data_IF_447519348753
#
_entry.id   IF_447519348753
#
_cell.length_a   1.000
_cell.length_b   1.000
_cell.length_c   1.000
_cell.angle_alpha   90.00
_cell.angle_beta   90.00
_cell.angle_gamma   90.00
#
_symmetry.space_group_name_H-M   'P 1'
#
loop_
_entity.id
_entity.type
_entity.pdbx_description
1 polymer ?
#
# COMPACT_ATOMS: atom_id res chain seq x y z
N UNK A 1 44.18 -8.61 -33.66
CA UNK A 1 44.05 -7.41 -32.86
C UNK A 1 42.93 -6.61 -33.28
N UNK A 2 41.71 -6.40 -32.76
CA UNK A 2 40.96 -6.42 -31.73
C UNK A 2 40.15 -7.13 -31.31
N UNK A 3 39.74 -8.33 -30.58
CA UNK A 3 38.34 -8.06 -30.19
C UNK A 3 37.46 -7.33 -29.24
N UNK A 4 36.45 -6.65 -29.95
CA UNK A 4 35.47 -5.69 -29.02
C UNK A 4 34.73 -6.58 -28.28
N UNK A 5 35.11 -6.70 -27.03
CA UNK A 5 34.32 -7.17 -25.90
C UNK A 5 33.68 -6.44 -25.24
N UNK A 6 32.54 -6.08 -26.02
CA UNK A 6 31.10 -5.27 -25.73
C UNK A 6 30.80 -5.63 -24.05
N UNK A 7 31.40 -5.20 -23.06
CA UNK A 7 30.63 -5.05 -21.81
C UNK A 7 29.30 -5.19 -21.30
N UNK A 8 28.97 -6.42 -21.65
CA UNK A 8 27.26 -6.88 -21.14
C UNK A 8 27.44 -6.76 -19.41
N UNK A 9 27.00 -5.60 -19.33
CA UNK A 9 26.68 -5.28 -17.77
C UNK A 9 26.15 -6.32 -17.30
N UNK A 10 26.40 -7.34 -16.14
CA UNK A 10 26.12 -8.18 -15.48
C UNK A 10 25.03 -7.95 -14.53
N UNK A 11 23.98 -6.81 -14.83
CA UNK A 11 22.56 -6.50 -14.23
C UNK A 11 22.08 -8.14 -13.89
N UNK A 12 22.15 -8.01 -12.41
CA UNK A 12 21.12 -9.53 -11.71
C UNK A 12 19.94 -8.44 -10.80
N UNK A 13 18.76 -9.09 -11.10
CA UNK A 13 17.75 -9.05 -10.39
C UNK A 13 18.08 -8.57 -8.76
N UNK A 14 18.20 -7.60 -8.07
CA UNK A 14 18.48 -7.99 -6.69
C UNK A 14 17.32 -7.43 -5.67
N UNK A 15 17.16 -8.19 -4.61
CA UNK A 15 16.05 -8.27 -3.52
C UNK A 15 15.80 -6.69 -3.11
N UNK A 16 14.97 -6.58 -2.86
CA UNK A 16 14.41 -5.50 -1.35
C UNK A 16 14.15 -5.91 0.09
N UNK A 17 14.66 -4.95 0.62
CA UNK A 17 14.56 -5.44 2.37
C UNK A 17 13.39 -4.93 3.47
N UNK A 18 13.38 -3.67 2.76
CA UNK A 18 12.07 -2.58 2.92
C UNK A 18 11.73 -2.85 2.36
N UNK A 19 9.50 -3.00 2.48
CA UNK A 19 8.63 -2.87 1.65
C UNK A 19 7.64 -2.32 2.27
N UNK A 20 7.03 -1.33 1.94
CA UNK A 20 6.10 -0.89 2.11
C UNK A 20 5.08 -0.58 0.82
N UNK A 21 3.39 -0.51 1.74
CA UNK A 21 2.43 -0.93 1.25
C UNK A 21 1.48 0.34 1.36
N UNK A 22 0.93 0.74 0.46
CA UNK A 22 -0.49 1.74 0.53
C UNK A 22 -1.60 0.72 1.18
N UNK A 23 -2.97 1.38 1.90
CA UNK A 23 -3.86 0.54 2.48
C UNK A 23 -5.19 0.24 1.68
N UNK A 24 -5.63 1.37 1.19
CA UNK A 24 -6.68 1.92 0.39
C UNK A 24 -6.28 1.62 -1.09
N UNK A 25 -7.71 1.16 -1.65
CA UNK A 25 -7.17 0.86 -3.17
C UNK A 25 -6.07 -0.37 -3.56
N UNK A 26 -4.96 -0.59 -2.31
CA UNK A 26 -4.00 -1.43 -2.83
C UNK A 26 -3.77 -2.91 -1.50
N UNK A 27 -3.87 -2.39 -0.79
CA UNK A 27 -4.23 -3.98 0.36
C UNK A 27 -5.88 -4.63 0.68
N UNK A 28 -6.59 -3.24 0.13
CA UNK A 28 -7.88 -3.63 0.26
C UNK A 28 -8.47 -2.90 -0.97
N UNK A 29 -9.71 -3.26 -1.21
CA UNK A 29 -10.35 -2.79 -2.40
C UNK A 29 -11.11 -1.84 -2.22
N UNK A 30 -11.56 -0.95 -1.04
CA UNK A 30 -11.65 0.00 -1.24
C UNK A 30 -11.37 1.67 -0.49
N UNK A 31 -11.83 2.32 -0.07
CA UNK A 31 -11.14 3.49 0.20
C UNK A 31 -12.04 4.14 1.45
N UNK A 32 -11.11 3.54 2.79
CA UNK A 32 -12.06 4.19 4.33
C UNK A 32 -13.00 4.97 4.46
N UNK A 33 -12.48 6.25 3.93
CA UNK A 33 -12.97 7.31 4.03
C UNK A 33 -14.17 7.41 3.25
N UNK A 34 -14.03 7.19 2.21
CA UNK A 34 -15.42 7.09 1.12
C UNK A 34 -16.84 6.08 1.69
N UNK A 35 -16.43 4.90 2.19
CA UNK A 35 -17.02 3.59 2.85
C UNK A 35 -17.77 4.85 4.52
N UNK A 36 -16.99 5.47 4.62
CA UNK A 36 -17.64 5.97 5.88
C UNK A 36 -18.36 7.32 5.48
N UNK A 37 -18.45 7.69 4.18
CA UNK A 37 -19.49 8.55 3.82
C UNK A 37 -20.50 7.84 3.29
N UNK A 38 -20.48 6.68 2.60
CA UNK A 38 -21.70 5.94 2.77
C UNK A 38 -22.41 5.52 4.20
N UNK A 39 -21.46 4.87 4.99
CA UNK A 39 -22.71 4.69 6.23
C UNK A 39 -23.22 5.91 7.11
N UNK A 40 -22.85 6.95 6.69
CA UNK A 40 -23.78 7.84 6.93
C UNK A 40 -24.81 9.08 6.31
N UNK A 41 -24.60 8.20 5.00
CA UNK A 41 -25.51 9.01 4.06
C UNK A 41 -25.07 10.10 3.44
N UNK A 42 -23.31 10.66 2.99
CA UNK A 42 -22.96 11.55 2.79
C UNK A 42 -22.12 11.46 1.48
N UNK A 43 -22.53 10.55 0.92
CA UNK A 43 -21.70 10.37 -0.14
C UNK A 43 -21.63 11.13 -1.09
N UNK A 44 -22.63 12.07 -1.50
CA UNK A 44 -23.06 12.78 -2.44
C UNK A 44 -22.17 14.54 -1.85
N UNK A 45 -22.30 14.31 -0.74
CA UNK A 45 -21.09 15.55 -0.35
C UNK A 45 -19.30 15.63 -0.35
N UNK A 46 -19.00 14.01 0.32
CA UNK A 46 -17.98 13.76 0.17
C UNK A 46 -17.42 13.56 -1.33
N UNK A 47 -18.18 13.06 -2.48
CA UNK A 47 -18.02 13.01 -3.57
C UNK A 47 -17.69 14.21 -4.40
N UNK A 48 -18.44 15.67 -3.89
CA UNK A 48 -18.62 16.90 -4.51
C UNK A 48 -17.13 17.46 -3.78
N UNK A 49 -16.85 17.15 -2.35
CA UNK A 49 -15.59 17.60 -2.21
C UNK A 49 -14.43 16.50 -2.58
N UNK A 50 -14.28 15.98 -2.75
CA UNK A 50 -12.96 15.27 -3.54
C UNK A 50 -13.23 15.62 -5.53
N UNK A 51 -14.85 16.10 -6.01
CA UNK A 51 -14.11 16.56 -7.36
C UNK A 51 -13.67 17.62 -7.50
N UNK A 52 -13.89 18.56 -6.42
CA UNK A 52 -13.39 20.30 -5.97
C UNK A 52 -11.79 20.10 -5.93
N UNK A 53 -11.67 19.21 -5.26
CA UNK A 53 -10.16 18.69 -4.93
C UNK A 53 -9.20 18.09 -6.08
N UNK A 54 -9.71 17.22 -7.22
CA UNK A 54 -9.21 16.93 -7.89
C UNK A 54 -9.33 18.09 -9.47
N UNK A 55 -10.12 18.67 -9.71
CA UNK A 55 -10.57 19.80 -10.28
C UNK A 55 -9.55 20.73 -10.21
N UNK A 56 -8.62 20.94 -8.73
CA UNK A 56 -7.74 21.80 -8.22
C UNK A 56 -8.49 23.29 -7.60
N UNK A 57 -10.07 23.33 -7.30
CA UNK A 57 -10.70 24.42 -7.06
C UNK A 57 -10.05 24.27 -5.21
N UNK A 58 -9.81 23.26 -4.58
CA UNK A 58 -9.43 23.00 -3.24
C UNK A 58 -8.25 22.52 -2.93
N UNK A 59 -7.66 22.78 -2.04
CA UNK A 59 -6.04 22.06 -1.25
C UNK A 59 -6.50 20.49 -1.53
N UNK A 60 -5.42 19.70 -1.42
CA UNK A 60 -5.75 18.45 -1.03
C UNK A 60 -6.55 17.90 0.70
N UNK A 61 -5.21 18.90 0.90
CA UNK A 61 -5.85 18.90 2.69
C UNK A 61 -6.79 19.30 3.47
N UNK A 62 -7.15 20.73 2.81
CA UNK A 62 -8.43 21.06 3.21
C UNK A 62 -10.00 20.23 2.32
N UNK A 63 -9.53 19.91 1.76
CA UNK A 63 -10.51 18.63 0.91
C UNK A 63 -10.99 17.68 2.14
N UNK A 64 -9.50 17.10 2.75
CA UNK A 64 -9.85 15.51 3.25
C UNK A 64 -10.22 16.06 4.80
N UNK A 65 -9.51 17.86 5.36
CA UNK A 65 -10.52 18.01 6.61
C UNK A 65 -11.87 18.00 6.29
N UNK A 66 -12.66 18.75 5.18
CA UNK A 66 -13.44 19.09 4.54
C UNK A 66 -14.47 17.96 5.26
N UNK A 67 -13.82 16.71 4.43
CA UNK A 67 -14.86 15.35 4.16
C UNK A 67 -14.70 14.87 5.90
N UNK A 68 -13.70 14.62 6.61
CA UNK A 68 -13.81 14.23 7.98
C UNK A 68 -14.98 14.91 8.90
N UNK A 69 -15.01 16.38 8.73
CA UNK A 69 -15.43 17.30 9.23
C UNK A 69 -17.13 16.90 8.89
N UNK A 70 -17.37 16.58 7.60
CA UNK A 70 -19.13 16.71 7.17
C UNK A 70 -18.99 15.23 7.88
N UNK A 71 -18.43 14.21 7.89
CA UNK A 71 -18.96 12.70 8.58
C UNK A 71 -18.99 12.55 9.94
N UNK A 72 -17.61 13.11 10.65
CA UNK A 72 -17.87 13.13 11.61
C UNK A 72 -17.82 11.62 12.45
N UNK A 73 -16.99 10.93 12.16
CA UNK A 73 -17.18 9.24 12.21
C UNK A 73 -17.09 8.81 14.02
N UNK A 74 -17.91 8.31 14.16
CA UNK A 74 -18.14 7.54 15.84
C UNK A 74 -16.34 6.39 15.93
N UNK A 75 -16.26 6.12 16.77
CA UNK A 75 -15.48 4.40 16.85
C UNK A 75 -15.96 3.21 16.16
N UNK A 76 -17.03 3.34 16.77
CA UNK A 76 -17.86 2.02 16.20
C UNK A 76 -18.41 2.30 14.24
N UNK A 77 -17.92 2.91 13.69
CA UNK A 77 -17.71 3.34 12.40
C UNK A 77 -16.24 2.75 11.75
N UNK A 78 -15.60 3.61 13.01
CA UNK A 78 -14.08 3.05 12.80
C UNK A 78 -14.14 1.56 12.51
N UNK A 79 -14.76 0.81 13.28
CA UNK A 79 -14.52 -0.49 13.51
C UNK A 79 -15.53 -1.21 12.88
N UNK A 80 -16.17 -0.71 12.32
CA UNK A 80 -16.91 -1.27 11.00
C UNK A 80 -16.04 -0.94 9.50
N UNK A 81 -15.25 0.02 9.21
CA UNK A 81 -14.23 0.37 8.38
C UNK A 81 -13.06 -1.43 8.77
N UNK A 82 -12.69 -0.86 9.60
CA UNK A 82 -11.48 -2.18 10.28
C UNK A 82 -11.88 -3.79 9.22
N UNK A 83 -13.37 -4.16 9.80
CA UNK A 83 -14.14 -5.35 9.17
C UNK A 83 -13.98 -4.82 8.24
N UNK A 84 -14.74 -4.16 7.21
CA UNK A 84 -14.74 -3.40 6.01
C UNK A 84 -13.38 -3.92 5.23
N UNK A 85 -12.06 -3.20 5.88
CA UNK A 85 -11.00 -3.67 5.15
C UNK A 85 -10.38 -5.33 4.68
N UNK A 86 -10.39 -5.62 6.14
CA UNK A 86 -10.81 -7.65 5.78
C UNK A 86 -11.81 -8.44 4.77
N UNK A 87 -12.92 -7.80 4.60
CA UNK A 87 -13.97 -8.40 3.72
C UNK A 87 -13.13 -8.35 2.50
N UNK A 88 -12.62 -7.09 2.36
CA UNK A 88 -12.42 -6.34 1.10
C UNK A 88 -11.07 -6.63 0.81
N UNK A 89 -10.04 -7.38 1.76
CA UNK A 89 -8.81 -7.64 1.33
C UNK A 89 -8.40 -7.93 -0.41
N UNK A 90 -7.15 -7.25 -0.57
CA UNK A 90 -6.94 -7.56 -2.62
C UNK A 90 -6.39 -8.79 -2.41
N UNK A 91 -6.87 -9.89 -3.13
CA UNK A 91 -6.41 -11.32 -3.77
C UNK A 91 -5.06 -11.52 -3.62
N UNK A 92 -4.81 -12.26 -2.57
CA UNK A 92 -2.97 -12.82 -2.47
C UNK A 92 -2.40 -12.41 -0.94
N UNK A 93 -3.01 -10.99 -0.69
CA UNK A 93 -2.37 -9.86 0.32
C UNK A 93 -1.60 -10.81 1.41
N UNK A 94 -2.72 -11.51 2.06
CA UNK A 94 -2.19 -12.45 3.00
C UNK A 94 -0.84 -13.34 2.81
N UNK A 95 -1.08 -14.26 1.77
CA UNK A 95 -0.22 -15.16 1.35
C UNK A 95 1.17 -14.65 1.06
N UNK A 96 1.19 -13.57 0.01
CA UNK A 96 2.44 -12.48 -0.01
C UNK A 96 3.07 -11.68 1.13
N UNK A 97 2.21 -11.47 1.98
CA UNK A 97 2.67 -10.55 3.51
C UNK A 97 3.44 -11.79 4.76
N UNK A 98 2.80 -13.04 4.25
CA UNK A 98 3.67 -14.46 5.32
C UNK A 98 4.81 -14.83 4.06
N UNK A 99 4.99 -15.24 2.98
CA UNK A 99 5.94 -15.22 2.43
C UNK A 99 7.28 -14.12 2.29
N UNK A 100 6.66 -12.83 2.50
CA UNK A 100 7.49 -11.43 2.48
C UNK A 100 8.28 -11.96 4.10
N UNK A 101 7.56 -11.93 5.03
CA UNK A 101 7.88 -12.30 6.27
C UNK A 101 9.08 -13.76 6.86
N UNK A 102 8.49 -14.60 6.10
CA UNK A 102 9.38 -15.86 6.29
C UNK A 102 10.93 -15.48 5.12
N UNK A 103 10.67 -14.47 4.40
CA UNK A 103 11.57 -14.04 3.49
C UNK A 103 12.67 -13.20 4.53
N UNK A 104 12.33 -12.99 6.05
CA UNK A 104 12.66 -11.84 6.29
C UNK A 104 12.84 -10.26 5.94
N UNK A 105 11.84 -10.25 4.94
CA UNK A 105 11.63 -8.62 5.16
C UNK A 105 10.45 -8.03 5.75
N UNK A 106 11.10 -6.75 6.12
CA UNK A 106 10.45 -5.51 6.58
C UNK A 106 9.67 -5.20 5.88
N UNK A 107 7.89 -5.06 6.40
CA UNK A 107 7.06 -4.92 5.77
C UNK A 107 6.14 -3.81 6.57
N UNK A 108 5.98 -2.63 5.55
CA UNK A 108 5.20 -1.53 6.63
C UNK A 108 3.69 -0.82 5.89
N UNK A 109 3.23 -0.28 6.26
CA UNK A 109 1.59 -0.26 5.78
C UNK A 109 1.81 1.71 6.19
N UNK A 110 1.57 2.36 4.91
CA UNK A 110 1.73 3.60 4.67
C UNK A 110 0.56 4.44 4.22
N UNK A 111 -0.82 4.73 5.05
CA UNK A 111 -1.82 4.98 4.44
C UNK A 111 -2.45 6.40 4.51
N UNK A 112 -3.20 6.90 4.02
CA UNK A 112 -3.65 8.45 3.98
C UNK A 112 -4.83 8.21 4.59
N UNK A 113 -5.82 6.74 5.14
CA UNK A 113 -6.93 6.56 5.22
C UNK A 113 -6.33 6.83 7.25
N UNK A 114 -7.60 6.44 7.70
CA UNK A 114 -7.96 6.49 8.94
C UNK A 114 -6.89 5.90 10.40
N UNK A 115 -6.16 6.15 10.94
CA UNK A 115 -5.16 5.04 11.74
C UNK A 115 -6.21 4.39 12.27
N UNK A 116 -7.47 4.28 13.42
CA UNK A 116 -7.67 2.96 14.03
C UNK A 116 -7.99 1.66 12.60
N UNK A 117 -8.75 1.85 12.33
CA UNK A 117 -9.30 0.76 10.99
C UNK A 117 -7.79 0.33 10.51
N UNK A 118 -7.21 0.91 9.74
CA UNK A 118 -5.71 0.62 8.99
C UNK A 118 -4.85 0.06 10.25
N UNK A 119 -4.79 -0.03 11.33
CA UNK A 119 -3.97 -0.46 12.33
C UNK A 119 -4.40 -2.09 12.98
N UNK A 120 -5.93 -1.59 13.37
CA UNK A 120 -6.64 -3.21 13.01
C UNK A 120 -6.39 -3.85 11.77
N UNK A 121 -6.52 -3.39 10.78
CA UNK A 121 -6.49 -4.22 9.86
C UNK A 121 -5.23 -4.63 9.95
N UNK A 122 -4.06 -4.05 9.77
CA UNK A 122 -2.61 -4.23 9.67
C UNK A 122 -1.93 -5.49 10.49
N UNK A 123 -2.53 -4.86 12.19
CA UNK A 123 -2.35 -5.93 12.74
C UNK A 123 -2.86 -7.79 12.29
N UNK A 124 -4.04 -7.95 12.04
CA UNK A 124 -4.60 -8.73 11.49
C UNK A 124 -3.77 -9.58 10.14
N UNK A 125 -3.04 -8.87 9.51
CA UNK A 125 -2.35 -9.14 8.66
C UNK A 125 -0.84 -9.40 9.04
N UNK A 126 -0.36 -9.55 10.60
CA UNK A 126 0.41 -9.65 10.80
C UNK A 126 1.51 -8.70 11.45
N UNK A 127 1.52 -7.54 10.69
CA UNK A 127 2.08 -6.42 11.11
C UNK A 127 2.41 -5.64 12.12
N UNK A 128 4.11 -4.93 12.75
CA UNK A 128 3.38 -4.69 14.01
C UNK A 128 2.76 -3.29 14.16
N UNK A 129 2.18 -2.85 15.16
CA UNK A 129 1.75 -1.22 14.89
C UNK A 129 2.80 -0.18 14.91
N UNK A 130 3.62 -0.29 15.21
CA UNK A 130 5.38 0.68 14.97
C UNK A 130 5.56 0.66 13.53
N UNK A 131 4.87 -0.30 12.88
CA UNK A 131 5.58 -0.35 11.03
C UNK A 131 4.10 0.40 10.56
N UNK A 132 2.99 0.87 11.52
CA UNK A 132 2.19 1.05 10.31
C UNK A 132 1.87 2.33 10.69
N UNK A 133 1.66 3.39 9.63
CA UNK A 133 1.86 5.21 9.67
C UNK A 133 -0.07 5.31 9.30
N UNK A 134 -0.68 6.10 9.36
CA UNK A 134 -2.19 6.40 8.94
C UNK A 134 -2.39 7.91 9.57
N UNK A 135 -3.56 8.46 9.56
CA UNK A 135 -4.02 9.81 9.95
C UNK A 135 -4.50 9.62 11.40
N UNK A 136 -4.20 9.77 12.17
CA UNK A 136 -4.74 9.82 14.10
C UNK A 136 -6.12 11.15 13.79
N UNK A 137 -6.79 10.59 14.39
CA UNK A 137 -8.19 11.47 14.32
C UNK A 137 -8.15 11.68 16.18
N UNK A 138 -8.42 13.00 16.14
CA UNK A 138 -8.80 13.42 17.40
C UNK A 138 -10.00 13.74 18.25
N UNK A 139 -10.31 12.53 19.30
CA UNK A 139 -11.78 13.06 19.33
C UNK A 139 -11.81 13.65 21.14
N UNK A 140 -13.37 14.17 21.07
CA UNK A 140 -13.03 14.91 22.42
C UNK A 140 -13.49 13.87 23.05
N UNK A 141 -12.14 13.70 24.41
CA UNK A 141 -12.92 12.63 25.85
C UNK A 141 -14.32 13.29 26.14
N UNK A 142 -14.39 14.36 26.68
CA UNK A 142 -14.82 15.22 27.32
C UNK A 142 -16.30 15.07 26.24
N UNK A 143 -16.59 14.82 25.46
CA UNK A 143 -17.92 15.08 24.63
C UNK A 143 -18.50 14.19 24.57
N UNK A 144 -19.70 13.61 25.50
CA UNK A 144 -20.62 12.61 25.64
C UNK A 144 -20.80 12.50 27.40
N UNK A 145 -21.95 12.16 27.47
CA UNK A 145 -22.59 12.32 29.12
C UNK A 145 -21.79 11.67 30.02
N UNK A 146 -20.59 12.32 30.38
CA UNK A 146 -19.60 11.69 31.15
C UNK A 146 -20.54 11.68 32.44
N UNK A 147 -21.24 12.57 33.02
CA UNK A 147 -22.11 12.55 34.12
C UNK A 147 -22.93 11.77 34.48
N UNK A 148 -24.05 10.20 33.10
CA UNK A 148 -24.84 10.06 32.87
C UNK A 148 -24.50 8.06 32.93
N UNK A 149 -23.26 8.29 34.13
CA UNK A 149 -22.71 6.58 34.43
C UNK A 149 -23.48 5.68 34.96
N UNK A 150 -24.93 5.97 35.27
CA UNK A 150 -26.49 5.14 36.19
C UNK A 150 -27.07 4.96 35.26
N UNK A 151 -27.40 5.67 34.36
CA UNK A 151 -28.34 5.19 33.25
C UNK A 151 -28.48 4.06 32.70
N UNK A 152 -29.16 2.84 32.58
CA UNK A 152 -28.74 1.86 31.55
C UNK A 152 -29.60 2.31 30.03
N UNK A 153 -28.62 2.51 29.35
CA UNK A 153 -28.98 2.52 27.99
C UNK A 153 -28.31 3.79 27.06
N UNK A 154 -27.11 4.26 27.94
CA UNK A 154 -26.39 5.41 27.04
C UNK A 154 -24.72 5.00 26.52
N UNK A 155 -25.53 4.73 25.10
CA UNK A 155 -23.82 4.31 24.20
C UNK A 155 -23.12 6.26 24.01
N UNK A 156 -22.11 5.85 25.10
CA UNK A 156 -21.11 7.41 24.97
C UNK A 156 -20.20 7.56 23.53
N UNK A 157 -21.11 8.56 23.20
CA UNK A 157 -20.63 9.11 21.55
C UNK A 157 -19.69 9.96 21.90
N UNK A 158 -18.51 9.16 22.43
CA UNK A 158 -16.90 10.27 21.82
C UNK A 158 -17.29 11.14 20.65
N UNK A 159 -17.53 12.41 20.49
CA UNK A 159 -17.92 13.25 19.03
C UNK A 159 -16.12 13.60 18.53
N UNK A 160 -16.11 13.69 17.50
CA UNK A 160 -15.27 13.83 16.20
C UNK A 160 -14.91 15.19 17.01
N UNK A 161 -13.45 15.69 17.22
CA UNK A 161 -12.78 16.94 17.31
C UNK A 161 -12.43 17.38 16.28
N UNK A 162 -11.24 16.75 15.61
CA UNK A 162 -10.44 16.98 14.58
C UNK A 162 -9.53 16.10 14.26
N UNK A 163 -8.69 15.92 13.08
CA UNK A 163 -7.86 14.84 12.62
C UNK A 163 -6.11 15.16 12.95
N UNK A 164 -5.40 15.12 13.47
CA UNK A 164 -3.85 15.33 13.90
C UNK A 164 -3.34 16.05 12.08
N UNK A 165 -3.07 17.06 11.87
CA UNK A 165 -2.65 17.67 10.83
C UNK A 165 -1.15 17.00 10.50
N UNK A 166 -0.97 16.65 9.38
CA UNK A 166 0.54 16.09 9.03
C UNK A 166 0.85 15.54 7.37
N UNK A 167 1.94 14.85 7.51
CA UNK A 167 2.66 14.74 6.26
C UNK A 167 1.79 13.71 5.49
N UNK A 168 0.68 12.66 5.94
CA UNK A 168 0.01 11.87 5.19
C UNK A 168 -1.62 12.33 5.02
N UNK A 169 -1.76 13.91 5.48
CA UNK A 169 -2.83 14.53 4.98
C UNK A 169 -2.65 15.25 3.86
N UNK A 170 -1.66 15.48 3.63
CA UNK A 170 -0.83 16.17 1.87
C UNK A 170 -0.42 15.01 1.16
N UNK A 171 -1.00 15.59 -0.13
CA UNK A 171 -0.18 14.65 -1.14
C UNK A 171 1.32 14.28 -1.37
N UNK A 172 1.79 14.75 -0.66
CA UNK A 172 3.69 14.91 -0.56
C UNK A 172 3.87 14.20 0.86
N UNK A 173 3.34 13.68 1.62
CA UNK A 173 4.25 12.86 3.22
C UNK A 173 4.42 11.88 3.02
N UNK A 174 4.15 10.99 2.03
CA UNK A 174 4.79 9.65 2.40
C UNK A 174 6.09 9.75 1.98
N UNK A 175 6.66 9.97 1.65
CA UNK A 175 8.35 10.51 1.11
C UNK A 175 8.98 10.63 2.93
N UNK A 176 8.25 11.42 3.68
CA UNK A 176 8.84 11.54 5.17
C UNK A 176 9.21 10.89 5.91
N UNK A 177 7.52 9.56 5.75
CA UNK A 177 7.04 8.91 6.56
C UNK A 177 7.57 7.48 6.20
N UNK A 178 8.67 7.65 4.88
CA UNK A 178 8.89 6.16 4.57
C UNK A 178 10.70 6.57 5.15
N UNK A 179 11.17 7.86 5.25
CA UNK A 179 12.39 8.00 5.88
C UNK A 179 12.02 8.03 7.36
N UNK A 180 11.36 8.49 7.85
CA UNK A 180 11.00 7.61 9.37
C UNK A 180 11.04 6.24 9.94
N UNK A 181 10.23 5.99 9.23
CA UNK A 181 9.64 4.02 9.53
C UNK A 181 11.43 3.67 8.76
N UNK A 182 12.42 3.72 8.05
CA UNK A 182 13.34 3.60 7.32
C UNK A 182 14.39 3.05 9.12
N UNK A 183 14.63 5.18 9.09
CA UNK A 183 15.36 5.23 10.24
C UNK A 183 16.83 4.54 10.23
N UNK A 184 17.53 4.02 10.74
CA UNK A 184 19.04 3.47 10.00
C UNK A 184 18.46 1.76 9.56
N UNK A 185 17.19 1.75 9.85
CA UNK A 185 17.16 0.16 8.74
C UNK A 185 18.23 0.34 7.56
N UNK A 186 19.15 -0.63 7.03
CA UNK A 186 19.74 -0.38 6.25
C UNK A 186 18.81 -1.63 4.92
N UNK A 187 19.23 -1.43 3.28
CA UNK A 187 18.72 -2.42 2.26
C UNK A 187 17.93 -1.58 1.40
N UNK A 188 17.36 -2.33 0.54
CA UNK A 188 16.96 -1.42 -0.77
C UNK A 188 15.36 -1.44 -0.51
N UNK A 189 14.29 -0.20 -1.03
CA UNK A 189 13.48 0.17 -0.45
C UNK A 189 12.31 0.24 -1.79
N UNK A 190 11.14 -0.72 -1.26
CA UNK A 190 10.72 -1.08 -2.33
C UNK A 190 8.99 -0.26 -1.81
N UNK A 191 7.98 0.68 -2.56
CA UNK A 191 6.93 1.34 -1.93
C UNK A 191 5.93 1.03 -3.75
N UNK A 192 4.69 0.26 -3.20
CA UNK A 192 3.65 -0.32 -3.45
C UNK A 192 2.76 0.08 -3.49
N UNK A 193 1.59 0.93 -4.33
CA UNK A 193 0.45 1.67 -4.07
C UNK A 193 -0.26 2.17 -5.63
N UNK A 194 -1.26 2.25 -5.58
CA UNK A 194 -2.43 3.14 -7.18
C UNK A 194 -2.35 4.70 -6.50
N UNK A 195 -1.64 5.60 -6.28
CA UNK A 195 -1.96 6.75 -5.64
C UNK A 195 -0.96 7.60 -6.22
N UNK A 196 -1.19 9.07 -6.48
CA UNK A 196 -0.33 9.86 -6.74
C UNK A 196 0.80 10.19 -5.59
N UNK A 197 0.15 10.44 -4.41
CA UNK A 197 1.00 10.49 -3.32
C UNK A 197 1.89 9.39 -3.01
N UNK A 198 2.29 8.00 -3.48
CA UNK A 198 2.74 6.46 -3.50
C UNK A 198 3.45 6.54 -4.48
N UNK A 199 3.23 7.60 -5.81
CA UNK A 199 3.89 7.84 -6.43
C UNK A 199 5.01 8.93 -6.13
N UNK A 200 4.79 9.83 -5.59
CA UNK A 200 5.69 10.59 -4.96
C UNK A 200 7.27 10.40 -4.14
N UNK A 201 6.77 8.64 -3.74
CA UNK A 201 8.05 8.07 -2.95
C UNK A 201 8.97 7.82 -3.54
N UNK A 202 8.74 7.86 -4.60
CA UNK A 202 9.93 7.85 -6.02
C UNK A 202 11.05 8.27 -5.73
N UNK A 203 11.39 9.71 -5.10
CA UNK A 203 12.57 10.20 -4.69
C UNK A 203 13.20 9.66 -3.35
N UNK A 204 12.79 8.51 -2.87
CA UNK A 204 13.03 8.04 -1.64
C UNK A 204 13.11 6.41 -1.55
N UNK A 205 12.56 5.99 -2.29
CA UNK A 205 12.72 4.69 -2.35
C UNK A 205 13.85 3.92 -4.02
N UNK A 206 14.27 2.93 -4.32
CA UNK A 206 14.58 2.32 -5.10
C UNK A 206 14.06 1.84 -5.95
N UNK A 207 12.22 1.33 -5.86
CA UNK A 207 11.91 1.00 -6.79
C UNK A 207 10.11 1.40 -6.36
N UNK A 208 9.58 2.09 -7.18
CA UNK A 208 7.93 2.16 -7.07
C UNK A 208 6.89 1.46 -7.79
N UNK A 209 6.55 0.57 -7.46
CA UNK A 209 5.71 0.00 -7.82
C UNK A 209 4.09 0.38 -8.28
N UNK A 210 3.47 0.57 -9.35
CA UNK A 210 2.16 1.18 -9.15
C UNK A 210 1.11 0.13 -9.47
N UNK A 211 0.02 0.33 -8.58
CA UNK A 211 -1.01 -1.14 -8.55
C UNK A 211 -2.21 -0.51 -9.18
N UNK A 212 -2.81 -1.25 -10.41
CA UNK A 212 -3.68 -1.33 -10.66
C UNK A 212 -4.86 -1.97 -10.57
N UNK A 213 -4.55 -3.09 -10.11
CA UNK A 213 -5.61 -4.05 -10.17
C UNK A 213 -7.15 -3.56 -9.12
N UNK A 214 -7.11 -2.48 -8.70
CA UNK A 214 -8.49 -1.59 -8.01
C UNK A 214 -8.74 -1.20 -8.97
N UNK A 215 -7.94 0.11 -9.00
CA UNK A 215 -8.40 1.13 -9.68
C UNK A 215 -7.10 1.30 -10.63
N UNK A 216 -7.34 1.34 -12.10
CA UNK A 216 -5.92 2.37 -13.29
C UNK A 216 -6.23 3.31 -13.03
N UNK A 217 -5.15 4.31 -11.93
CA UNK A 217 -5.10 5.89 -12.45
C UNK A 217 -3.75 6.20 -13.59
N UNK A 218 -4.46 6.73 -14.72
CA UNK A 218 -3.32 6.65 -15.51
C UNK A 218 -2.01 7.56 -15.36
N UNK A 219 -1.80 8.95 -14.29
CA UNK A 219 -1.30 9.87 -13.71
C UNK A 219 0.25 8.40 -13.43
N UNK A 220 -0.17 7.26 -12.47
CA UNK A 220 0.40 6.47 -11.99
C UNK A 220 0.89 5.49 -12.96
N UNK A 221 -0.40 4.84 -13.64
CA UNK A 221 0.49 3.73 -14.85
C UNK A 221 1.88 4.62 -15.67
N UNK A 222 1.64 5.92 -16.19
CA UNK A 222 2.49 6.67 -16.97
C UNK A 222 3.70 6.62 -15.95
N UNK A 223 3.67 7.26 -14.90
CA UNK A 223 5.08 7.52 -14.19
C UNK A 223 5.54 6.48 -13.17
N UNK A 224 5.07 5.41 -13.27
CA UNK A 224 5.90 4.51 -13.17
C UNK A 224 6.66 3.50 -13.11
N UNK A 225 7.39 3.04 -12.95
CA UNK A 225 8.60 2.33 -13.87
C UNK A 225 7.98 0.71 -14.13
N UNK A 226 8.02 0.33 -12.96
CA UNK A 226 6.69 -0.82 -12.73
C UNK A 226 5.48 -0.99 -12.63
N UNK A 227 4.36 -1.48 -12.76
CA UNK A 227 3.12 -1.36 -12.88
C UNK A 227 2.05 -3.07 -13.17
N UNK A 228 1.64 -2.86 -12.24
CA UNK A 228 0.62 -4.50 -11.92
C UNK A 228 -0.61 -4.24 -12.71
N UNK A 229 -1.29 -4.60 -13.60
CA UNK A 229 -2.87 -4.79 -13.80
C UNK A 229 -3.33 -6.11 -13.39
N UNK A 230 -3.28 -6.91 -12.55
CA UNK A 230 -3.51 -8.09 -12.48
C UNK A 230 -4.39 -7.32 -11.05
N UNK A 231 -5.81 -7.77 -10.59
CA UNK A 231 -6.22 -7.73 -9.27
C UNK A 231 -5.49 -8.29 -7.90
N UNK A 232 -4.53 -9.40 -8.51
CA UNK A 232 -4.02 -10.08 -7.40
C UNK A 232 -2.40 -9.14 -7.03
N UNK A 233 -1.96 -9.34 -5.70
CA UNK A 233 -0.87 -8.55 -5.72
C UNK A 233 0.30 -9.77 -5.26
N UNK A 234 0.54 -10.74 -6.04
CA UNK A 234 0.87 -11.73 -5.67
C UNK A 234 2.71 -11.63 -6.58
N UNK A 235 2.58 -10.54 -7.55
CA UNK A 235 3.97 -10.19 -8.48
C UNK A 235 4.78 -9.62 -7.80
N UNK A 236 4.22 -8.78 -6.65
CA UNK A 236 5.21 -8.31 -5.86
C UNK A 236 6.31 -9.03 -5.42
N UNK A 237 6.06 -10.55 -5.04
CA UNK A 237 6.75 -11.40 -4.83
C UNK A 237 8.29 -11.54 -5.33
N UNK A 238 8.10 -12.17 -6.33
CA UNK A 238 9.46 -12.11 -7.19
C UNK A 238 10.30 -10.39 -7.88
N UNK A 239 9.28 -9.60 -7.47
CA UNK A 239 9.18 -8.05 -7.79
C UNK A 239 10.65 -7.89 -6.52
N UNK A 240 9.79 -8.29 -5.19
CA UNK A 240 10.67 -7.69 -3.64
C UNK A 240 11.66 -8.65 -3.59
N UNK A 241 11.80 -10.25 -3.56
CA UNK A 241 12.71 -11.06 -3.38
C UNK A 241 13.35 -11.30 -4.17
N UNK A 242 13.13 -11.51 -5.71
CA UNK A 242 14.18 -11.83 -6.67
C UNK A 242 14.50 -13.52 -6.85
N UNK A 243 15.14 -13.95 -7.60
CA UNK A 243 15.53 -15.09 -7.64
C UNK A 243 15.82 -15.84 -6.38
N UNK A 244 17.40 -15.23 -5.71
CA UNK A 244 17.62 -15.64 -4.19
C UNK A 244 16.50 -16.02 -3.42
N UNK A 245 15.15 -15.19 -3.19
CA UNK A 245 14.33 -15.34 -2.34
C UNK A 245 13.29 -16.31 -2.97
N UNK A 246 13.14 -16.76 -4.47
CA UNK A 246 12.36 -17.87 -4.98
C UNK A 246 13.44 -19.12 -4.76
N UNK A 247 14.48 -19.08 -4.41
CA UNK A 247 15.35 -20.12 -4.11
C UNK A 247 15.02 -20.55 -2.75
N UNK A 248 14.99 -19.31 -1.21
CA UNK A 248 14.46 -20.08 -0.28
C UNK A 248 12.89 -20.16 -0.15
N UNK A 249 12.17 -20.02 -0.91
CA UNK A 249 10.81 -20.80 -0.86
C UNK A 249 9.90 -21.84 -1.25
N UNK A 250 11.24 -22.61 -2.15
CA UNK A 250 11.26 -23.96 -2.88
C UNK A 250 10.94 -24.86 -1.61
N UNK A 251 9.53 -25.94 -1.55
CA UNK A 251 9.48 -26.93 -0.73
C UNK A 251 8.73 -26.32 0.31
N UNK A 252 8.46 -24.96 0.90
CA UNK A 252 7.49 -24.55 1.52
C UNK A 252 6.04 -24.12 1.20
N UNK A 253 5.07 -24.10 2.06
CA UNK A 253 4.14 -23.38 1.80
C UNK A 253 3.89 -22.46 1.00
N UNK A 254 5.33 -21.42 1.29
CA UNK A 254 4.84 -20.03 0.10
C UNK A 254 5.82 -20.68 -1.24
N UNK A 255 6.18 -21.40 -1.69
CA UNK A 255 6.37 -21.76 -3.01
C UNK A 255 4.94 -20.95 -4.33
N UNK A 256 4.19 -22.02 -3.70
CA UNK A 256 2.70 -21.87 -4.70
C UNK A 256 2.12 -20.09 -4.71
N UNK A 257 2.51 -19.43 -3.93
CA UNK A 257 2.02 -17.79 -4.08
C UNK A 257 3.07 -17.22 -5.00
N UNK A 258 4.41 -17.77 -4.92
CA UNK A 258 5.55 -17.44 -5.82
C UNK A 258 5.51 -17.27 -7.02
N UNK A 259 5.08 -18.92 -7.11
CA UNK A 259 5.14 -19.37 -8.70
C UNK A 259 3.59 -18.86 -9.43
N UNK A 260 2.56 -18.69 -8.67
CA UNK A 260 1.48 -17.75 -8.95
C UNK A 260 1.82 -16.08 -9.43
N UNK A 261 2.75 -15.49 -8.55
CA UNK A 261 3.73 -13.79 -9.24
C UNK A 261 4.55 -13.85 -10.00
N UNK A 262 5.24 -15.58 -10.19
CA UNK A 262 6.08 -15.15 -11.52
C UNK A 262 5.45 -15.21 -12.86
N UNK A 263 4.25 -16.32 -12.64
CA UNK A 263 3.19 -16.13 -14.37
C UNK A 263 2.51 -15.42 -14.09
N UNK A 264 2.45 -14.48 -13.23
CA UNK A 264 1.62 -13.26 -13.42
C UNK A 264 2.24 -12.12 -14.24
N UNK A 265 3.87 -12.35 -13.64
CA UNK A 265 4.95 -10.90 -13.79
C UNK A 265 5.26 -11.43 -14.93
N UNK A 266 5.17 -12.91 -15.65
CA UNK A 266 5.96 -13.03 -16.70
C UNK A 266 4.63 -12.99 -18.02
N UNK A 267 3.88 -12.83 -17.95
CA UNK A 267 2.65 -12.67 -17.99
C UNK A 267 1.88 -11.05 -19.39
N UNK A 268 0.64 -10.93 -18.95
CA UNK A 268 0.29 -9.67 -19.50
C UNK A 268 -0.02 -8.80 -18.00
N UNK A 269 -0.15 -9.36 -17.26
CA UNK A 269 -0.34 -8.76 -15.83
C UNK A 269 0.59 -7.64 -15.12
N UNK A 270 2.16 -7.71 -15.36
CA UNK A 270 3.03 -6.30 -15.35
C UNK A 270 3.32 -5.99 -16.31
N UNK A 271 3.65 -4.64 -16.55
CA UNK A 271 4.32 -3.79 -17.35
C UNK A 271 5.83 -3.34 -16.94
N UNK A 272 6.68 -3.49 -17.25
CA UNK A 272 8.29 -2.63 -16.88
C UNK A 272 8.21 -2.12 -18.25
N UNK A 273 8.49 -0.76 -18.01
CA UNK A 273 8.79 0.61 -19.00
C UNK A 273 10.51 0.68 -19.57
N UNK A 274 11.43 0.06 -18.21
CA UNK A 274 12.53 0.34 -18.53
C UNK A 274 13.03 -1.15 -19.59
N UNK A 275 13.88 -1.02 -20.45
CA UNK A 275 13.73 -2.10 -21.19
C UNK A 275 14.53 -3.11 -20.35
N UNK A 276 16.29 -2.23 -19.82
CA UNK A 276 17.02 -2.78 -19.43
C UNK A 276 16.28 -3.86 -18.15
N UNK A 277 15.53 -3.35 -17.56
CA UNK A 277 14.96 -4.03 -16.40
C UNK A 277 13.96 -4.57 -16.80
N UNK A 278 13.73 -4.29 -17.45
CA UNK A 278 12.61 -5.40 -17.98
C UNK A 278 13.01 -7.06 -18.67
N UNK A 279 14.28 -7.04 -19.47
CA UNK A 279 15.38 -7.65 -19.96
C UNK A 279 15.77 -8.69 -18.75
N UNK A 280 16.54 -7.68 -17.71
CA UNK A 280 17.21 -8.42 -16.28
C UNK A 280 15.59 -8.90 -15.62
N UNK A 281 14.52 -8.78 -15.28
CA UNK A 281 13.18 -9.49 -14.70
C UNK A 281 13.16 -10.49 -15.54
N UNK A 282 12.83 -10.58 -16.94
CA UNK A 282 12.61 -11.61 -17.69
C UNK A 282 13.51 -12.90 -17.52
N UNK A 283 15.10 -12.58 -17.84
CA UNK A 283 16.08 -13.39 -17.72
C UNK A 283 16.49 -14.28 -16.25
N UNK A 284 16.28 -13.50 -14.96
CA UNK A 284 15.89 -13.72 -13.54
C UNK A 284 14.86 -14.99 -13.52
N UNK A 285 13.51 -15.25 -14.47
CA UNK A 285 12.23 -16.13 -13.95
C UNK A 285 12.63 -16.74 -15.17
N UNK A 286 13.11 -16.94 -16.20
CA UNK A 286 12.94 -17.79 -17.33
C UNK A 286 13.99 -18.39 -17.21
N UNK A 287 13.68 -20.12 -17.05
CA UNK A 287 14.86 -21.20 -17.15
C UNK A 287 15.39 -21.15 -18.00
N UNK A 288 16.74 -20.53 -18.05
CA UNK A 288 17.88 -20.94 -18.92
C UNK A 288 18.08 -21.93 -19.37
N UNK A 289 17.80 -22.37 -21.01
CA UNK A 289 17.67 -23.64 -21.16
C UNK A 289 19.58 -24.34 -21.34
N UNK A 290 19.61 -24.97 -20.33
CA UNK A 290 21.03 -25.42 -20.82
C UNK A 290 21.03 -26.79 -21.50
N UNK A 291 21.20 -26.47 -22.80
CA UNK A 291 21.63 -26.88 -23.89
C UNK A 291 23.58 -27.08 -23.36
N UNK A 292 23.76 -27.78 -22.43
CA UNK A 292 25.17 -28.37 -22.49
C UNK A 292 25.00 -29.27 -23.72
N UNK A 293 26.52 -29.60 -24.80
CA UNK A 293 26.67 -30.15 -25.74
C UNK A 293 27.46 -31.50 -25.03
#
# INVERSE_FOLDING_TARGET
MTQDTSQVSDTRWTSFDLIFFDCDSTLSTIEGIDELAKLKGKEWRVSLLTQKAMDGDLDLREVYGKRLQAIRPTRGQLKAIEERYWETIVPDVQAVLDALRFLEKQVFIISGGLAEPVRGFGKRLGIAPEQIRAVELEYNELSGDWWRYYEPGTQNGQTYLDYNEGPLTASSGKPEIINELAGDKHGRRLMVGDGASDMATRSVVDLFVGFGGVVTREKVLKGSSVFIHSDSIAPILPIAAGPAGYGRVIGTPHQAIFDKGIALALGTALTIRDEDLRQTFEKAFTPQNTTQP
#
